data_IF_799707423677
#
_entry.id   IF_799707423677
#
_cell.length_a   1.000
_cell.length_b   1.000
_cell.length_c   1.000
_cell.angle_alpha   90.00
_cell.angle_beta   90.00
_cell.angle_gamma   90.00
#
_symmetry.space_group_name_H-M   'P 1'
#
loop_
_entity.id
_entity.type
_entity.pdbx_description
1 polymer ?
#
# COMPACT_ATOMS: atom_id res chain seq x y z
N UNK A 1 23.59 10.54 26.78
CA UNK A 1 23.78 11.16 25.73
C UNK A 1 24.63 10.99 24.20
N UNK A 2 24.08 10.48 23.50
CA UNK A 2 24.28 9.50 22.20
C UNK A 2 25.16 10.82 21.80
N UNK A 3 26.91 10.10 21.51
CA UNK A 3 28.10 10.76 21.29
C UNK A 3 27.79 10.55 19.55
N UNK A 4 26.85 11.12 18.77
CA UNK A 4 27.17 11.38 16.98
C UNK A 4 28.59 11.19 16.73
N UNK A 5 28.42 10.61 15.81
CA UNK A 5 29.91 10.76 15.22
C UNK A 5 29.54 12.19 14.16
N UNK A 6 30.81 13.38 14.09
CA UNK A 6 31.10 14.15 13.89
C UNK A 6 31.16 13.92 12.16
N UNK A 7 31.84 13.09 11.50
CA UNK A 7 31.47 12.52 10.16
C UNK A 7 30.02 12.38 9.75
N UNK A 8 29.40 11.40 10.31
CA UNK A 8 27.94 11.26 10.22
C UNK A 8 27.30 12.48 10.31
N UNK A 9 27.45 13.43 10.64
CA UNK A 9 26.91 14.67 11.05
C UNK A 9 27.08 15.36 9.59
N UNK A 10 28.36 15.66 9.25
CA UNK A 10 29.14 15.73 8.08
C UNK A 10 28.64 15.50 6.36
N UNK A 11 28.16 14.21 6.22
CA UNK A 11 27.59 12.98 5.33
C UNK A 11 25.78 13.75 5.37
N UNK A 12 25.59 13.76 6.88
CA UNK A 12 24.28 14.52 6.33
C UNK A 12 23.82 16.05 6.57
N UNK A 13 25.11 16.63 6.30
CA UNK A 13 24.83 18.02 5.81
C UNK A 13 24.85 18.19 4.54
N UNK A 14 25.92 17.11 4.13
CA UNK A 14 26.77 17.41 2.26
C UNK A 14 25.22 16.68 1.82
N UNK A 15 24.51 15.33 1.94
CA UNK A 15 23.09 14.96 1.28
C UNK A 15 22.15 16.26 1.47
N UNK A 16 21.71 16.78 2.74
CA UNK A 16 20.90 17.65 2.64
C UNK A 16 20.92 19.11 1.69
N UNK A 17 22.39 19.30 1.59
CA UNK A 17 22.82 20.60 0.14
C UNK A 17 22.61 19.99 -1.06
N UNK A 18 23.06 18.70 -0.86
CA UNK A 18 22.39 18.15 -2.54
C UNK A 18 21.51 17.49 -2.86
N UNK A 19 20.30 17.57 -1.83
CA UNK A 19 18.79 17.60 -1.70
C UNK A 19 18.42 18.80 -1.80
N UNK A 20 18.66 19.97 -1.16
CA UNK A 20 18.26 21.21 -1.57
C UNK A 20 18.31 21.62 -2.84
N UNK A 21 19.79 21.74 -3.50
CA UNK A 21 20.39 21.85 -4.98
C UNK A 21 19.36 21.20 -6.11
N UNK A 22 19.24 19.97 -6.03
CA UNK A 22 18.47 18.69 -6.84
C UNK A 22 16.84 19.31 -6.77
N UNK A 23 16.34 19.70 -5.27
CA UNK A 23 14.41 20.04 -5.30
C UNK A 23 14.25 21.41 -5.53
N UNK A 24 15.34 22.76 -5.55
CA UNK A 24 15.17 23.61 -5.51
C UNK A 24 14.26 24.27 -6.18
N UNK A 25 13.85 24.09 -7.51
CA UNK A 25 12.83 24.53 -8.25
C UNK A 25 11.37 24.22 -7.94
N UNK A 26 11.73 22.73 -7.10
CA UNK A 26 9.84 22.17 -6.90
C UNK A 26 10.15 22.98 -5.45
N UNK A 27 11.24 23.36 -4.64
CA UNK A 27 10.43 23.58 -3.36
C UNK A 27 9.90 25.56 -3.25
N UNK A 28 10.70 25.94 -4.51
CA UNK A 28 10.02 27.50 -5.01
C UNK A 28 8.92 27.36 -6.04
N UNK A 29 8.44 26.46 -6.45
CA UNK A 29 7.20 26.46 -7.22
C UNK A 29 5.81 26.50 -6.86
N UNK A 30 5.05 27.58 -7.70
CA UNK A 30 4.38 27.95 -7.51
C UNK A 30 2.94 27.00 -7.36
N UNK A 31 2.16 26.85 -6.64
CA UNK A 31 1.50 25.87 -6.21
C UNK A 31 -0.15 26.23 -6.69
N UNK A 32 -0.24 27.60 -6.90
CA UNK A 32 -1.31 27.94 -7.77
C UNK A 32 -1.07 27.41 -9.37
N UNK A 33 0.65 27.88 -9.69
CA UNK A 33 -0.06 27.62 -11.25
C UNK A 33 -0.09 25.88 -11.39
N UNK A 34 0.68 25.33 -10.66
CA UNK A 34 0.73 23.60 -10.68
C UNK A 34 -0.82 23.42 -10.57
N UNK A 35 -1.84 23.92 -9.75
CA UNK A 35 -3.65 23.39 -9.70
C UNK A 35 -4.05 23.87 -11.18
N UNK A 36 -3.59 25.21 -11.33
CA UNK A 36 -4.17 26.02 -12.57
C UNK A 36 -3.60 24.74 -13.89
N UNK A 37 -2.64 24.19 -13.98
CA UNK A 37 -2.22 23.00 -15.12
C UNK A 37 -2.94 21.99 -15.08
N UNK A 38 -3.21 21.32 -13.45
CA UNK A 38 -3.95 20.03 -13.27
C UNK A 38 -5.54 20.06 -13.52
N UNK A 39 -6.09 21.40 -13.59
CA UNK A 39 -7.64 21.05 -13.42
C UNK A 39 -7.60 20.60 -15.09
N UNK A 40 -7.09 21.26 -16.43
CA UNK A 40 -7.37 20.71 -17.78
C UNK A 40 -6.94 19.94 -18.14
N UNK A 41 -5.68 19.59 -17.57
CA UNK A 41 -4.85 18.43 -18.44
C UNK A 41 -4.55 17.23 -17.68
N UNK A 42 -4.70 17.06 -16.22
CA UNK A 42 -4.83 15.69 -15.38
C UNK A 42 -6.55 15.38 -15.24
N UNK A 43 -6.83 16.37 -14.19
CA UNK A 43 -8.19 15.92 -13.90
C UNK A 43 -9.14 16.98 -13.14
N UNK A 44 -10.05 16.68 -12.74
CA UNK A 44 -10.97 17.71 -11.73
C UNK A 44 -10.43 17.78 -10.40
N UNK A 45 -10.14 18.72 -9.85
CA UNK A 45 -9.75 18.98 -8.08
C UNK A 45 -11.19 19.23 -7.30
N UNK A 46 -11.45 19.29 -6.79
CA UNK A 46 -12.88 18.91 -6.31
C UNK A 46 -12.82 19.07 -4.51
N UNK A 47 -13.15 19.48 -3.72
CA UNK A 47 -13.49 19.73 -2.57
C UNK A 47 -14.48 18.86 -1.92
N UNK A 48 -14.07 18.00 -1.48
CA UNK A 48 -15.21 16.53 -0.54
C UNK A 48 -15.50 17.12 0.61
N UNK A 49 -16.60 16.88 0.66
CA UNK A 49 -17.58 16.81 2.08
C UNK A 49 -17.46 15.63 2.69
N UNK A 50 -16.73 15.43 3.77
CA UNK A 50 -16.84 13.97 5.46
C UNK A 50 -18.28 13.71 4.96
N UNK A 51 -18.53 12.44 5.05
CA UNK A 51 -20.11 12.11 5.11
C UNK A 51 -20.95 11.92 6.35
N UNK A 52 -22.15 12.27 6.33
CA UNK A 52 -22.93 12.34 7.70
C UNK A 52 -23.06 11.04 8.36
N UNK A 53 -22.89 10.96 9.75
CA UNK A 53 -23.46 9.42 10.46
C UNK A 53 -24.79 9.11 10.23
N UNK A 54 -25.38 9.56 9.34
CA UNK A 54 -26.79 9.04 8.47
C UNK A 54 -26.35 8.38 7.27
N UNK A 55 -25.11 8.69 6.34
CA UNK A 55 -24.49 8.22 4.99
C UNK A 55 -23.80 7.31 5.50
N UNK A 56 -23.32 7.36 6.62
CA UNK A 56 -22.49 5.93 7.32
C UNK A 56 -23.35 4.94 7.61
N UNK A 57 -24.77 5.05 8.64
CA UNK A 57 -25.31 4.13 8.98
C UNK A 57 -25.59 3.29 7.23
N UNK A 58 -25.74 3.39 6.55
CA UNK A 58 -26.33 3.08 5.06
C UNK A 58 -24.83 1.93 4.46
N UNK A 59 -24.16 2.46 4.87
CA UNK A 59 -22.74 1.03 4.98
C UNK A 59 -22.67 -0.01 5.46
N UNK A 60 -23.45 -0.07 6.74
CA UNK A 60 -23.84 -0.72 7.56
C UNK A 60 -25.32 -1.58 7.51
N UNK A 61 -25.94 -1.17 6.86
CA UNK A 61 -26.70 -1.85 6.64
C UNK A 61 -26.51 -3.04 5.12
N UNK A 62 -25.83 -2.70 3.97
CA UNK A 62 -25.32 -3.17 3.04
C UNK A 62 -24.50 -4.05 3.24
N UNK A 63 -23.78 -4.37 4.67
CA UNK A 63 -23.11 -5.61 4.78
C UNK A 63 -21.37 -5.47 5.52
N UNK A 64 -21.18 -3.45 5.51
CA UNK A 64 -20.40 -2.79 6.16
C UNK A 64 -19.08 -2.73 5.14
N UNK A 65 -18.03 -2.54 5.50
CA UNK A 65 -17.10 -2.19 4.90
C UNK A 65 -15.67 -3.55 5.48
N UNK A 66 -14.82 -4.12 4.33
CA UNK A 66 -13.86 -4.94 4.77
C UNK A 66 -12.30 -4.60 4.41
N UNK A 67 -11.23 -4.78 5.83
CA UNK A 67 -10.34 -3.93 5.08
C UNK A 67 -9.23 -5.18 5.30
N UNK A 68 -8.47 -4.82 4.10
CA UNK A 68 -7.29 -5.63 4.41
C UNK A 68 -6.16 -5.77 4.14
N UNK A 69 -5.06 -6.21 4.68
CA UNK A 69 -3.63 -6.28 4.61
C UNK A 69 -2.95 -7.06 4.86
N UNK A 70 -1.58 -6.95 4.35
CA UNK A 70 -0.66 -8.48 4.44
C UNK A 70 0.60 -8.25 5.09
N UNK A 71 0.90 -9.19 6.11
CA UNK A 71 2.48 -8.71 6.68
C UNK A 71 2.98 -10.21 6.40
N UNK A 72 4.56 -9.83 6.18
CA UNK A 72 5.78 -10.83 5.91
C UNK A 72 6.96 -10.17 6.94
N UNK A 73 7.25 -11.52 7.36
CA UNK A 73 8.89 -11.45 8.14
C UNK A 73 9.57 -12.73 7.70
N UNK A 74 10.73 -12.44 8.16
CA UNK A 74 11.63 -13.46 7.83
C UNK A 74 12.97 -13.57 9.02
N UNK A 75 12.93 -15.33 9.12
CA UNK A 75 13.63 -15.45 10.17
C UNK A 75 15.07 -16.31 9.30
N UNK A 76 16.26 -16.34 10.04
CA UNK A 76 17.39 -17.73 9.30
C UNK A 76 18.61 -16.00 8.24
N UNK A 77 19.41 -16.54 8.20
CA UNK A 77 20.43 -16.35 7.45
C UNK A 77 20.56 -16.46 5.85
N UNK A 78 21.68 -16.55 5.35
CA UNK A 78 21.86 -16.47 4.20
C UNK A 78 21.01 -17.58 3.29
N UNK A 79 20.84 -17.37 2.28
CA UNK A 79 20.12 -19.16 1.42
C UNK A 79 21.38 -19.82 1.21
N UNK A 80 20.63 -21.08 1.75
CA UNK A 80 18.46 -21.34 1.73
C UNK A 80 18.00 -20.65 3.28
N UNK A 81 19.11 -21.36 4.38
CA UNK A 81 18.53 -21.28 5.55
C UNK A 81 17.84 -20.07 6.13
N UNK A 82 16.87 -19.83 5.34
CA UNK A 82 15.76 -19.21 6.25
C UNK A 82 14.54 -19.44 5.82
N UNK A 83 13.07 -18.66 6.55
CA UNK A 83 11.76 -19.16 6.38
C UNK A 83 11.24 -17.74 6.22
N UNK A 84 10.37 -17.82 5.50
CA UNK A 84 9.64 -16.71 5.42
C UNK A 84 8.39 -16.78 5.92
N UNK A 85 7.56 -16.09 6.91
CA UNK A 85 6.26 -16.04 6.84
C UNK A 85 5.49 -15.02 6.37
N UNK A 86 4.61 -15.21 6.01
CA UNK A 86 2.88 -14.43 5.34
C UNK A 86 1.88 -15.04 5.94
N UNK A 87 0.92 -13.36 6.00
CA UNK A 87 -0.19 -13.70 6.70
C UNK A 87 -1.07 -12.29 6.15
N UNK A 88 -2.33 -12.95 5.66
CA UNK A 88 -3.10 -11.65 5.32
C UNK A 88 -4.23 -11.99 6.22
N UNK A 89 -4.93 -10.75 6.37
CA UNK A 89 -5.66 -10.29 7.22
C UNK A 89 -7.03 -9.72 6.71
N UNK A 90 -8.03 -9.93 6.84
CA UNK A 90 -9.26 -8.89 6.45
C UNK A 90 -10.35 -8.77 7.88
N UNK A 91 -10.57 -7.62 7.69
CA UNK A 91 -11.30 -7.64 8.96
C UNK A 91 -12.77 -7.01 8.48
N UNK A 92 -13.84 -7.69 8.78
CA UNK A 92 -15.20 -6.76 8.97
C UNK A 92 -15.35 -5.39 9.48
N UNK A 93 -16.32 -4.37 9.70
CA UNK A 93 -16.50 -3.40 10.92
C UNK A 93 -17.69 -3.33 11.77
N UNK A 94 -18.62 -4.52 10.85
CA UNK A 94 -20.01 -5.09 11.31
C UNK A 94 -19.58 -6.79 12.27
N UNK A 95 -18.18 -7.25 11.92
CA UNK A 95 -17.62 -8.52 12.79
C UNK A 95 -16.32 -7.98 13.00
N UNK A 96 -16.13 -7.13 13.49
CA UNK A 96 -14.33 -6.99 14.19
C UNK A 96 -14.37 -8.07 15.12
N UNK A 97 -14.66 -8.75 15.86
CA UNK A 97 -14.25 -9.79 16.77
C UNK A 97 -14.02 -11.10 15.80
N UNK A 98 -14.46 -11.17 14.14
CA UNK A 98 -14.27 -12.27 13.71
C UNK A 98 -13.14 -12.29 12.63
N UNK A 99 -11.79 -11.91 12.79
CA UNK A 99 -10.90 -11.33 11.57
C UNK A 99 -10.60 -13.00 10.83
N UNK A 100 -10.63 -12.60 9.71
CA UNK A 100 -9.75 -13.93 8.43
C UNK A 100 -8.50 -13.89 8.11
N UNK A 101 -8.12 -14.77 8.52
CA UNK A 101 -6.53 -14.42 8.88
C UNK A 101 -6.07 -16.03 7.79
N UNK A 102 -5.33 -15.47 6.59
CA UNK A 102 -4.45 -16.78 5.66
C UNK A 102 -3.37 -16.45 6.33
N UNK A 103 -2.34 -17.71 6.13
CA UNK A 103 -0.95 -17.88 6.07
C UNK A 103 -0.61 -18.61 5.11
N UNK A 104 1.03 -18.11 4.91
CA UNK A 104 1.72 -19.28 4.08
C UNK A 104 3.19 -18.70 4.75
N UNK A 105 3.90 -20.53 4.56
CA UNK A 105 5.12 -20.16 5.12
C UNK A 105 5.94 -20.71 3.72
N UNK A 106 7.29 -19.87 3.59
CA UNK A 106 8.04 -20.75 2.17
C UNK A 106 9.89 -20.98 2.98
N UNK A 107 10.58 -21.65 3.22
CA UNK A 107 11.42 -22.10 3.13
C UNK A 107 12.37 -22.42 1.49
N UNK A 108 13.56 -22.17 0.96
CA UNK A 108 14.08 -22.71 0.03
C UNK A 108 14.41 -24.55 0.39
N UNK A 109 15.06 -24.56 1.56
CA UNK A 109 14.92 -26.11 1.84
C UNK A 109 13.75 -27.31 2.04
N UNK A 110 12.47 -26.69 1.18
CA UNK A 110 11.44 -27.19 1.08
C UNK A 110 11.48 -27.86 -0.46
N UNK A 111 12.34 -26.82 -1.37
CA UNK A 111 12.30 -27.20 -2.66
C UNK A 111 13.26 -28.43 -2.96
N UNK A 112 12.92 -29.34 -3.99
CA UNK A 112 13.27 -30.18 -4.36
C UNK A 112 14.44 -29.92 -5.67
N UNK A 113 14.44 -28.73 -5.60
CA UNK A 113 15.34 -28.05 -6.72
C UNK A 113 16.58 -28.03 -6.29
N UNK A 114 17.86 -28.20 -7.12
CA UNK A 114 19.38 -28.13 -6.93
C UNK A 114 19.49 -27.12 -5.76
N UNK A 115 19.98 -27.23 -4.32
CA UNK A 115 20.33 -26.24 -3.15
C UNK A 115 21.10 -25.13 -4.11
N UNK A 116 22.06 -25.71 -5.07
CA UNK A 116 23.51 -24.72 -5.35
C UNK A 116 22.78 -23.60 -6.44
N UNK A 117 21.47 -23.89 -6.81
CA UNK A 117 21.44 -22.65 -7.61
C UNK A 117 20.83 -21.41 -6.74
N UNK A 118 21.96 -20.27 -6.06
CA UNK A 118 21.78 -19.32 -5.85
C UNK A 118 20.25 -18.43 -6.51
N UNK A 119 18.92 -18.19 -5.62
CA UNK A 119 18.36 -17.28 -5.84
C UNK A 119 19.08 -15.83 -6.45
N UNK A 120 18.57 -15.34 -7.78
CA UNK A 120 18.93 -13.96 -7.58
C UNK A 120 18.00 -13.49 -6.85
N UNK A 121 18.69 -11.87 -6.05
CA UNK A 121 17.53 -10.87 -5.57
C UNK A 121 16.68 -10.63 -6.16
N UNK A 122 16.41 -10.51 -7.54
CA UNK A 122 15.35 -10.03 -8.74
C UNK A 122 14.63 -11.21 -8.11
N UNK A 123 14.59 -12.47 -8.68
CA UNK A 123 13.56 -13.77 -8.01
C UNK A 123 13.46 -14.33 -6.88
N UNK A 124 14.25 -13.75 -5.96
CA UNK A 124 13.58 -13.64 -4.36
C UNK A 124 12.22 -12.65 -4.26
N UNK A 125 13.07 -11.69 -4.65
CA UNK A 125 11.90 -10.66 -4.65
C UNK A 125 10.48 -10.67 -5.28
N UNK A 126 10.34 -11.03 -6.74
CA UNK A 126 9.42 -11.12 -7.40
C UNK A 126 8.50 -12.53 -6.72
N UNK A 127 9.46 -13.82 -6.42
CA UNK A 127 8.69 -14.33 -5.47
C UNK A 127 7.61 -14.36 -4.39
N UNK A 128 8.37 -13.41 -3.58
CA UNK A 128 8.15 -12.68 -2.39
C UNK A 128 7.46 -11.64 -2.23
N UNK A 129 6.77 -11.00 -3.47
CA UNK A 129 6.18 -10.09 -3.70
C UNK A 129 4.41 -10.67 -4.52
N UNK A 130 5.02 -12.23 -4.78
CA UNK A 130 3.88 -12.95 -5.56
C UNK A 130 3.16 -13.35 -4.10
N UNK A 131 3.71 -14.14 -3.02
CA UNK A 131 3.45 -14.68 -2.07
C UNK A 131 2.54 -13.51 -1.04
N UNK A 132 2.94 -12.65 -0.84
CA UNK A 132 2.51 -11.44 -0.30
C UNK A 132 0.81 -11.29 -0.96
N UNK A 133 1.24 -10.80 -2.11
CA UNK A 133 -0.03 -10.39 -3.10
C UNK A 133 -0.78 -11.58 -2.87
N UNK A 134 -0.39 -13.03 -3.35
CA UNK A 134 -1.26 -14.17 -3.20
C UNK A 134 -2.15 -14.26 -1.84
N UNK A 135 -1.61 -13.94 -0.88
CA UNK A 135 -2.03 -14.03 0.72
C UNK A 135 -3.74 -12.61 1.12
N UNK A 136 -3.12 -11.91 0.73
CA UNK A 136 -4.08 -10.67 0.64
C UNK A 136 -4.90 -11.13 0.18
N UNK A 137 -4.98 -11.48 -1.07
CA UNK A 137 -6.06 -11.78 -1.98
C UNK A 137 -7.18 -12.55 -1.99
N UNK A 138 -6.16 -14.18 -0.94
CA UNK A 138 -7.07 -14.89 -0.39
C UNK A 138 -7.67 -14.73 0.85
N UNK A 139 -7.23 -13.50 1.50
CA UNK A 139 -7.91 -12.95 3.04
C UNK A 139 -9.39 -12.24 2.43
N UNK A 140 -9.14 -11.63 1.37
CA UNK A 140 -10.20 -10.66 0.67
C UNK A 140 -11.25 -11.72 0.24
N UNK A 141 -10.69 -12.64 -0.53
CA UNK A 141 -11.73 -13.65 -1.36
C UNK A 141 -12.20 -14.40 0.02
N UNK A 142 -12.00 -14.80 1.25
CA UNK A 142 -12.63 -15.32 2.22
C UNK A 142 -13.11 -14.54 3.06
N UNK A 143 -13.24 -13.26 3.29
CA UNK A 143 -14.03 -12.10 3.69
C UNK A 143 -15.46 -12.23 3.24
N UNK A 144 -14.96 -12.17 1.43
CA UNK A 144 -16.12 -11.49 0.67
C UNK A 144 -17.49 -12.48 0.85
N UNK A 145 -16.67 -14.06 0.77
CA UNK A 145 -17.51 -15.17 0.95
C UNK A 145 -18.44 -15.25 2.75
N UNK A 146 -17.79 -14.93 3.64
CA UNK A 146 -17.80 -15.00 4.83
C UNK A 146 -18.60 -13.50 4.94
N UNK A 147 -18.79 -12.61 4.88
CA UNK A 147 -19.03 -11.07 5.38
C UNK A 147 -20.30 -10.72 4.40
N UNK A 148 -20.10 -10.72 3.28
CA UNK A 148 -20.99 -10.01 2.01
C UNK A 148 -20.95 -8.59 2.42
N UNK A 149 -19.23 -8.04 1.87
CA UNK A 149 -19.17 -6.50 2.62
C UNK A 149 -19.86 -5.57 1.27
N UNK A 150 -20.43 -4.39 1.74
CA UNK A 150 -20.86 -3.53 0.99
C UNK A 150 -19.20 -2.75 -0.27
N UNK A 151 -18.40 -3.20 0.42
CA UNK A 151 -17.05 -2.65 -0.44
C UNK A 151 -15.62 -3.41 0.67
N UNK A 152 -14.84 -3.24 -0.08
CA UNK A 152 -13.25 -4.53 0.30
C UNK A 152 -12.22 -3.47 0.29
N UNK A 153 -11.90 -3.25 1.28
CA UNK A 153 -10.36 -1.81 0.64
C UNK A 153 -9.12 -2.77 1.63
N UNK A 154 -8.23 -2.78 0.62
CA UNK A 154 -6.98 -3.20 0.25
C UNK A 154 -5.94 -2.50 0.33
N UNK A 155 -5.10 -2.20 1.48
CA UNK A 155 -3.80 -1.50 1.77
C UNK A 155 -2.95 -1.47 0.74
N UNK A 156 -2.86 -0.55 -0.22
CA UNK A 156 -2.10 -0.32 -1.38
C UNK A 156 -2.40 -0.09 -2.78
N UNK A 157 -1.82 -0.40 -3.85
CA UNK A 157 -2.55 0.18 -5.18
C UNK A 157 -2.77 -1.17 -5.34
N UNK A 158 -4.27 -1.47 -6.31
CA UNK A 158 -4.87 -2.59 -6.50
C UNK A 158 -4.35 -3.48 -7.89
N UNK A 159 -3.45 -2.33 -8.37
CA UNK A 159 -2.72 -2.58 -9.91
C UNK A 159 -1.82 -3.95 -9.29
N UNK A 160 -1.05 -3.81 -8.03
CA UNK A 160 0.03 -4.53 -7.54
C UNK A 160 -0.43 -5.97 -7.70
N UNK A 161 -1.67 -6.82 -7.81
CA UNK A 161 -2.04 -7.88 -7.68
C UNK A 161 -2.14 -8.23 -9.65
N UNK A 162 -2.69 -7.54 -10.02
CA UNK A 162 -2.59 -7.86 -11.64
C UNK A 162 -0.76 -7.80 -11.58
N UNK A 163 -0.09 -7.71 -11.17
CA UNK A 163 1.13 -7.50 -11.60
C UNK A 163 2.05 -9.05 -10.66
N UNK A 164 1.51 -8.87 -9.57
CA UNK A 164 2.45 -10.09 -8.63
C UNK A 164 1.11 -11.52 -8.66
N UNK A 165 0.34 -11.21 -9.25
CA UNK A 165 -0.38 -12.24 -8.71
C UNK A 165 -2.14 -12.27 -9.72
N UNK A 166 -1.52 -12.43 -11.17
CA UNK A 166 -2.64 -11.97 -11.99
C UNK A 166 -4.09 -13.07 -11.72
N UNK A 167 -3.62 -14.27 -11.50
CA UNK A 167 -4.55 -15.13 -11.40
C UNK A 167 -5.75 -15.17 -10.44
N UNK A 168 -4.90 -14.98 -9.06
CA UNK A 168 -5.85 -14.47 -8.23
C UNK A 168 -6.28 -13.35 -8.06
N UNK A 169 -5.87 -12.72 -8.65
CA UNK A 169 -6.06 -10.91 -9.11
C UNK A 169 -7.80 -10.87 -9.97
N UNK A 170 -7.70 -12.06 -11.11
CA UNK A 170 -8.70 -12.21 -11.83
C UNK A 170 -9.93 -12.30 -11.02
N UNK A 171 -9.93 -13.73 -10.25
CA UNK A 171 -10.81 -14.77 -8.88
C UNK A 171 -11.66 -13.30 -7.79
N UNK A 172 -10.57 -11.82 -7.94
CA UNK A 172 -11.06 -11.40 -6.67
C UNK A 172 -12.05 -10.31 -7.79
N UNK A 173 -11.27 -9.83 -8.80
CA UNK A 173 -11.82 -9.01 -9.61
C UNK A 173 -13.14 -9.49 -10.05
N UNK A 174 -13.53 -10.56 -10.80
CA UNK A 174 -14.55 -11.07 -11.21
C UNK A 174 -15.50 -11.02 -10.38
N UNK A 175 -15.43 -12.16 -7.96
CA UNK A 175 -16.07 -11.95 -7.52
C UNK A 175 -16.80 -10.85 -6.89
N UNK A 176 -15.90 -9.97 -7.42
CA UNK A 176 -16.39 -8.00 -6.75
C UNK A 176 -17.25 -7.39 -7.62
N UNK A 177 -17.10 -8.19 -9.13
CA UNK A 177 -18.08 -7.67 -10.16
C UNK A 177 -19.25 -8.36 -10.04
N UNK A 178 -19.18 -9.69 -9.85
CA UNK A 178 -20.29 -10.49 -10.13
C UNK A 178 -21.71 -10.13 -8.64
N UNK A 179 -20.70 -10.29 -7.50
CA UNK A 179 -21.28 -9.63 -6.37
C UNK A 179 -21.86 -8.20 -5.64
N UNK A 180 -21.44 -7.42 -6.67
CA UNK A 180 -21.63 -5.96 -7.06
C UNK A 180 -21.10 -5.32 -5.38
N UNK A 181 -19.61 -5.98 -5.09
CA UNK A 181 -18.93 -5.42 -3.95
C UNK A 181 -17.91 -4.23 -4.82
N UNK A 182 -17.53 -3.37 -4.16
CA UNK A 182 -17.03 -2.31 -4.49
C UNK A 182 -15.27 -2.82 -4.33
N UNK A 183 -14.61 -2.67 -4.96
CA UNK A 183 -12.99 -2.74 -4.38
C UNK A 183 -12.14 -1.49 -4.16
N UNK A 184 -11.72 -1.41 -3.45
CA UNK A 184 -11.38 -0.16 -3.78
C UNK A 184 -9.40 -0.17 -2.77
N UNK A 185 -8.22 0.04 -3.93
CA UNK A 185 -7.20 0.33 -3.08
C UNK A 185 -6.79 1.68 -2.47
N UNK A 186 -6.00 1.60 -1.40
CA UNK A 186 -5.68 3.16 -0.65
C UNK A 186 -4.30 3.33 -0.70
N UNK A 187 -3.72 4.21 -1.52
CA UNK A 187 -2.08 3.88 -1.49
C UNK A 187 -1.38 4.97 -0.88
N UNK A 188 -0.90 5.03 0.16
CA UNK A 188 0.30 5.76 1.12
C UNK A 188 1.11 6.77 0.29
N UNK A 189 1.72 5.82 -0.01
CA UNK A 189 3.47 6.10 -1.27
C UNK A 189 2.98 5.83 -2.59
N UNK A 190 2.57 7.24 -3.41
CA UNK A 190 2.29 7.62 -4.33
C UNK A 190 3.56 7.40 -5.20
N UNK A 191 3.40 6.63 -6.69
CA UNK A 191 4.91 6.17 -6.71
C UNK A 191 4.88 6.38 -8.50
N UNK A 192 3.39 7.08 -9.01
CA UNK A 192 3.53 7.35 -10.26
C UNK A 192 4.41 8.62 -10.70
N UNK A 193 3.95 9.08 -11.79
CA UNK A 193 4.63 10.29 -12.69
C UNK A 193 3.61 10.89 -12.82
N UNK A 194 2.54 11.10 -13.48
CA UNK A 194 1.43 11.15 -14.31
C UNK A 194 1.80 12.54 -14.55
N UNK A 195 1.54 13.65 -13.51
CA UNK A 195 1.45 14.81 -13.55
C UNK A 195 3.28 15.19 -14.75
N UNK A 196 4.17 14.91 -13.93
CA UNK A 196 5.45 14.89 -14.58
C UNK A 196 5.40 14.64 -15.84
N UNK A 197 4.67 13.62 -16.51
CA UNK A 197 4.80 13.18 -18.13
C UNK A 197 3.78 13.99 -18.36
N UNK A 198 2.67 14.61 -18.22
CA UNK A 198 2.41 15.91 -18.74
C UNK A 198 2.33 17.04 -18.71
N UNK A 199 3.06 17.31 -17.45
CA UNK A 199 4.29 19.00 -18.29
C UNK A 199 5.48 18.74 -18.84
N UNK A 200 6.06 17.24 -18.86
CA UNK A 200 7.09 17.53 -19.97
C UNK A 200 6.10 17.46 -21.27
N UNK A 201 5.28 17.64 -21.45
CA UNK A 201 4.36 17.76 -22.88
C UNK A 201 4.05 19.47 -23.48
N UNK A 202 4.38 20.21 -22.09
CA UNK A 202 4.16 21.71 -22.09
C UNK A 202 5.57 22.01 -21.86
N UNK A 203 5.70 22.54 -23.42
CA UNK A 203 7.14 23.48 -24.18
C UNK A 203 7.45 24.55 -23.04
N UNK A 204 6.43 25.24 -22.65
CA UNK A 204 6.85 26.24 -21.47
C UNK A 204 6.91 25.72 -20.10
N UNK A 205 7.00 24.88 -19.59
CA UNK A 205 7.05 24.43 -18.19
C UNK A 205 8.47 23.62 -18.17
N UNK A 206 9.15 23.88 -17.46
CA UNK A 206 10.58 23.39 -17.46
C UNK A 206 10.59 22.70 -16.23
N UNK A 207 10.12 22.81 -15.12
CA UNK A 207 9.83 22.20 -14.33
C UNK A 207 8.88 21.43 -14.13
N UNK A 208 9.56 19.90 -13.23
CA UNK A 208 8.51 18.59 -12.36
C UNK A 208 8.47 17.37 -13.01
N UNK A 209 9.08 17.62 -14.60
CA UNK A 209 9.05 16.31 -15.07
C UNK A 209 9.96 15.02 -14.14
N UNK A 210 11.05 15.95 -13.57
CA UNK A 210 11.57 14.63 -13.06
C UNK A 210 11.17 14.13 -11.71
N UNK A 211 10.30 14.76 -11.40
CA UNK A 211 9.97 13.97 -9.38
C UNK A 211 8.26 13.97 -10.19
N UNK A 212 8.03 12.56 -8.89
CA UNK A 212 7.02 12.29 -8.90
C UNK A 212 5.56 12.54 -8.56
N UNK A 213 4.51 12.34 -8.89
CA UNK A 213 3.19 12.73 -8.05
C UNK A 213 3.16 13.13 -6.44
N UNK A 214 3.65 12.34 -5.53
CA UNK A 214 4.02 12.53 -4.43
C UNK A 214 4.79 13.65 -4.41
N UNK A 215 5.62 14.06 -4.65
CA UNK A 215 6.68 15.27 -4.27
C UNK A 215 5.87 16.19 -5.41
N UNK A 216 5.18 16.19 -6.45
CA UNK A 216 4.53 17.49 -7.06
C UNK A 216 3.11 17.85 -5.87
N UNK A 217 2.59 16.82 -5.85
CA UNK A 217 1.35 17.41 -5.08
C UNK A 217 1.33 17.69 -3.36
N UNK A 218 2.44 17.49 -3.03
CA UNK A 218 3.15 17.75 -1.72
C UNK A 218 2.84 19.25 -1.50
N UNK A 219 1.51 19.75 -0.54
CA UNK A 219 0.93 20.80 0.05
C UNK A 219 0.17 21.21 -1.53
N UNK A 220 0.59 21.14 -2.30
CA UNK A 220 -0.94 21.44 -3.61
C UNK A 220 -2.49 21.69 -3.14
N UNK A 221 -2.94 20.31 -2.83
CA UNK A 221 -4.11 20.08 -2.21
C UNK A 221 -4.32 20.56 -0.71
N UNK A 222 -5.74 21.26 -0.72
CA UNK A 222 -6.42 21.71 0.50
C UNK A 222 -6.45 20.19 1.20
N UNK A 223 -6.63 20.07 2.41
CA UNK A 223 -7.60 18.75 3.37
C UNK A 223 -8.71 18.76 2.55
N UNK A 224 -8.98 18.04 2.47
CA UNK A 224 -10.92 17.29 1.74
C UNK A 224 -10.48 17.17 -0.22
N UNK A 225 -9.67 18.10 -0.34
CA UNK A 225 -9.32 18.25 -1.37
C UNK A 225 -9.11 16.99 -2.89
N UNK A 226 -9.97 16.30 -3.83
CA UNK A 226 -9.30 15.40 -4.64
C UNK A 226 -9.27 15.56 -5.96
N UNK A 227 -8.34 15.03 -6.64
CA UNK A 227 -7.71 15.21 -8.06
C UNK A 227 -8.54 13.90 -8.51
N UNK A 228 -9.44 14.09 -9.82
CA UNK A 228 -10.10 12.62 -10.20
C UNK A 228 -9.31 12.87 -11.75
N UNK A 229 -9.12 11.65 -11.71
CA UNK A 229 -7.61 11.74 -12.90
C UNK A 229 -8.78 11.27 -14.28
N UNK A 230 -8.32 11.97 -15.15
CA UNK A 230 -9.40 12.03 -16.20
C UNK A 230 -8.74 11.80 -17.61
N UNK A 231 -7.64 11.59 -17.48
CA UNK A 231 -6.53 11.13 -18.35
C UNK A 231 -5.94 9.70 -18.48
N UNK A 232 -5.79 9.40 -19.51
CA UNK A 232 -5.31 7.81 -19.85
C UNK A 232 -4.14 7.76 -19.00
N UNK A 233 -4.00 6.51 -18.10
CA UNK A 233 -2.63 5.80 -17.29
C UNK A 233 -2.93 4.75 -17.50
N UNK A 234 -1.35 4.27 -17.20
CA UNK A 234 -1.17 2.94 -17.18
C UNK A 234 -1.95 1.78 -16.19
N UNK A 235 -2.63 2.56 -15.43
CA UNK A 235 -3.69 2.26 -14.61
C UNK A 235 -5.18 1.86 -15.26
N UNK A 236 -5.81 3.10 -15.92
CA UNK A 236 -6.95 3.07 -16.91
C UNK A 236 -6.33 1.89 -18.05
N UNK A 237 -5.17 1.46 -18.74
CA UNK A 237 -5.28 0.15 -19.07
C UNK A 237 -5.31 -1.07 -18.76
N UNK A 238 -4.87 -0.83 -17.24
CA UNK A 238 -5.17 -2.23 -16.52
C UNK A 238 -6.47 -2.10 -15.84
N UNK A 239 -7.22 -1.79 -16.52
CA UNK A 239 -9.16 -1.43 -16.19
C UNK A 239 -9.48 -0.96 -14.55
N UNK A 240 -8.58 0.60 -14.11
CA UNK A 240 -8.41 0.56 -12.72
C UNK A 240 -8.77 2.35 -13.10
N UNK A 241 -9.93 2.68 -12.32
CA UNK A 241 -10.00 4.38 -12.45
C UNK A 241 -9.89 4.87 -10.93
N UNK A 242 -9.09 6.13 -10.68
CA UNK A 242 -8.05 6.73 -9.90
C UNK A 242 -7.96 8.32 -9.23
N UNK A 243 -8.18 8.87 -8.02
CA UNK A 243 -7.95 9.57 -7.41
C UNK A 243 -6.89 9.83 -6.52
N UNK A 244 -6.60 11.33 -6.37
CA UNK A 244 -5.12 11.45 -5.41
C UNK A 244 -6.32 12.43 -4.41
N UNK A 245 -5.84 12.22 -3.09
CA UNK A 245 -6.46 12.61 -2.08
C UNK A 245 -6.10 13.63 -1.05
N UNK A 246 -6.33 14.68 -0.58
CA UNK A 246 -5.14 14.95 0.26
C UNK A 246 -6.46 14.73 1.48
N UNK A 247 -5.97 13.66 2.30
CA UNK A 247 -7.45 13.18 3.70
C UNK A 247 -6.86 13.09 4.86
N UNK A 248 -6.13 14.27 5.22
CA UNK A 248 -5.40 15.06 6.59
C UNK A 248 -4.80 15.71 6.56
N UNK A 249 -4.36 16.43 7.91
CA UNK A 249 -3.61 17.56 8.36
C UNK A 249 -2.34 17.54 7.72
N UNK A 250 -1.87 16.82 7.45
CA UNK A 250 -0.93 16.33 6.66
C UNK A 250 -0.48 16.81 5.33
N UNK A 251 0.39 17.52 4.34
CA UNK A 251 0.40 18.03 2.90
C UNK A 251 0.70 17.24 2.01
N UNK A 252 1.04 16.06 2.31
CA UNK A 252 0.56 14.49 2.10
C UNK A 252 -0.96 14.34 1.49
N UNK A 253 -0.60 13.93 0.12
CA UNK A 253 -1.38 12.99 -0.25
C UNK A 253 -1.62 11.66 -0.75
N UNK A 254 -2.46 10.93 -1.12
CA UNK A 254 -3.15 9.07 -0.80
C UNK A 254 -3.74 9.11 -2.38
N UNK A 255 -3.45 8.02 -2.83
CA UNK A 255 -4.35 7.59 -4.25
C UNK A 255 -5.36 6.93 -3.74
N UNK A 256 -6.66 6.43 -4.16
CA UNK A 256 -7.45 5.95 -4.21
C UNK A 256 -7.47 5.21 -5.66
N UNK A 257 -7.59 3.77 -5.81
CA UNK A 257 -8.05 3.03 -6.86
C UNK A 257 -9.22 2.58 -6.90
N UNK A 258 -10.09 2.31 -7.99
CA UNK A 258 -11.01 0.71 -8.16
C UNK A 258 -10.76 0.83 -9.30
N UNK A 259 -11.90 -0.44 -10.00
CA UNK A 259 -11.98 -1.20 -10.79
C UNK A 259 -12.98 0.30 -11.96
N UNK A 260 -12.64 -0.18 -13.13
CA UNK A 260 -13.09 0.63 -14.19
C UNK A 260 -14.34 0.62 -14.07
N UNK A 261 -15.00 -0.81 -14.16
CA UNK A 261 -16.48 -1.31 -14.20
C UNK A 261 -17.46 -0.40 -12.88
N UNK A 262 -16.25 0.06 -12.10
CA UNK A 262 -16.93 0.50 -10.92
C UNK A 262 -17.02 1.57 -10.33
N UNK A 263 -16.74 3.03 -11.96
CA UNK A 263 -15.72 4.52 -12.14
C UNK A 263 -16.45 5.11 -11.45
N UNK A 264 -18.82 4.70 -11.67
CA UNK A 264 -19.47 5.85 -10.78
C UNK A 264 -19.71 5.62 -9.21
N UNK A 265 -18.76 4.94 -8.68
CA UNK A 265 -18.63 5.13 -7.21
C UNK A 265 -17.08 5.67 -6.90
N UNK A 266 -16.83 5.92 -7.91
CA UNK A 266 -14.91 6.32 -7.54
C UNK A 266 -15.16 7.65 -6.11
N UNK A 267 -16.17 8.48 -6.78
CA UNK A 267 -16.39 9.84 -5.72
C UNK A 267 -16.99 9.39 -4.42
N UNK A 268 -17.91 8.29 -4.69
CA UNK A 268 -18.21 8.14 -3.16
C UNK A 268 -17.43 7.55 -2.14
N UNK A 269 -16.56 6.59 -2.63
CA UNK A 269 -15.63 5.71 -2.31
C UNK A 269 -14.13 6.91 -1.87
N UNK A 270 -13.50 7.63 -2.49
CA UNK A 270 -13.12 9.01 -1.96
C UNK A 270 -13.41 9.58 -0.90
N UNK A 271 -14.77 9.79 -0.96
CA UNK A 271 -15.46 10.63 0.15
C UNK A 271 -15.34 9.44 1.53
N UNK A 272 -15.74 8.47 1.28
CA UNK A 272 -15.67 7.50 2.38
C UNK A 272 -14.30 7.39 3.01
N UNK A 273 -13.48 6.80 2.09
CA UNK A 273 -11.73 6.62 2.52
C UNK A 273 -11.60 8.43 3.34
N UNK A 274 -12.24 9.59 2.99
CA UNK A 274 -11.56 11.09 3.33
C UNK A 274 -12.53 11.24 4.95
N UNK A 275 -13.80 10.37 4.50
CA UNK A 275 -14.26 9.98 5.99
C UNK A 275 -14.06 9.12 7.36
N UNK A 276 -13.68 7.97 6.91
CA UNK A 276 -12.67 7.44 7.81
C UNK A 276 -11.12 7.73 8.25
N UNK A 277 -10.57 8.69 7.49
CA UNK A 277 -9.47 9.29 8.06
C UNK A 277 -9.35 10.18 9.03
N UNK A 278 -8.40 9.55 10.10
CA UNK A 278 -8.59 10.89 11.31
C UNK A 278 -7.71 11.95 10.82
N UNK A 279 -8.47 13.16 10.62
CA UNK A 279 -7.80 14.37 10.26
C UNK A 279 -6.50 14.24 10.95
N UNK A 280 -6.07 14.54 12.18
CA UNK A 280 -4.73 14.10 12.74
C UNK A 280 -4.07 13.11 12.86
N UNK A 281 -4.35 11.97 11.27
CA UNK A 281 -3.66 10.67 11.24
C UNK A 281 -2.98 10.58 9.97
N UNK A 282 -2.46 9.58 9.69
CA UNK A 282 -1.60 8.93 8.61
C UNK A 282 -1.93 9.47 7.48
N UNK A 283 -3.34 9.63 7.37
CA UNK A 283 -3.74 10.18 6.21
C UNK A 283 -4.32 9.11 5.07
N UNK A 284 -4.66 7.85 5.64
CA UNK A 284 -4.94 6.36 5.35
C UNK A 284 -6.57 6.39 6.12
N UNK A 285 -7.48 5.65 6.14
CA UNK A 285 -8.57 5.16 6.86
C UNK A 285 -8.19 4.53 8.25
N UNK A 286 -9.05 5.28 9.66
CA UNK A 286 -8.65 3.97 10.87
C UNK A 286 -8.37 2.47 10.60
N UNK A 287 -9.43 1.81 10.25
CA UNK A 287 -9.73 0.86 9.65
C UNK A 287 -8.56 -0.03 9.38
N UNK A 288 -8.12 0.60 8.27
CA UNK A 288 -6.94 0.07 7.52
C UNK A 288 -5.28 -0.11 8.64
N UNK A 289 -5.44 1.44 9.34
CA UNK A 289 -4.17 1.07 10.63
C UNK A 289 -4.55 0.09 11.46
N UNK A 290 -5.71 -0.10 11.63
CA UNK A 290 -5.94 -1.03 12.62
C UNK A 290 -5.79 -2.81 11.97
N UNK A 291 -5.88 -2.89 10.76
CA UNK A 291 -5.75 -4.06 10.18
C UNK A 291 -4.20 -4.89 9.93
N UNK A 292 -3.05 -3.18 9.68
CA UNK A 292 -2.11 -3.00 9.49
C UNK A 292 -1.53 -3.53 10.92
N UNK A 293 -1.85 -2.93 11.98
CA UNK A 293 -1.11 -3.29 12.87
C UNK A 293 -1.77 -5.05 13.69
N UNK A 294 -2.73 -5.06 13.43
CA UNK A 294 -2.78 -6.40 13.88
C UNK A 294 -2.55 -8.10 13.01
N UNK A 295 -2.21 -7.22 11.43
CA UNK A 295 -0.92 -8.79 10.73
C UNK A 295 0.00 -8.42 10.93
N UNK A 296 0.26 -7.83 11.49
CA UNK A 296 2.19 -7.66 11.70
C UNK A 296 2.57 -8.69 12.37
N UNK A 297 3.60 -9.32 11.73
CA UNK A 297 4.21 -10.35 12.22
C UNK A 297 5.78 -9.66 12.75
N UNK A 298 6.45 -9.67 14.24
CA UNK A 298 7.40 -9.26 14.74
C UNK A 298 8.30 -10.28 15.04
N UNK A 299 9.70 -9.90 14.45
CA UNK A 299 10.99 -11.10 14.71
C UNK A 299 10.66 -12.08 16.21
N UNK A 300 10.48 -11.25 16.94
CA UNK A 300 9.93 -12.01 18.34
C UNK A 300 8.84 -13.02 18.65
N UNK A 301 7.56 -12.48 17.45
CA UNK A 301 6.35 -13.53 17.38
C UNK A 301 6.85 -14.75 16.29
N UNK A 302 7.94 -14.48 15.35
CA UNK A 302 8.54 -15.74 14.05
C UNK A 302 9.24 -16.38 14.85
N UNK A 303 9.89 -15.84 15.88
CA UNK A 303 11.02 -16.91 16.74
C UNK A 303 10.16 -17.50 17.67
N UNK A 304 9.44 -17.08 18.16
CA UNK A 304 8.29 -18.37 19.66
C UNK A 304 7.38 -18.98 18.54
N UNK A 305 6.93 -18.68 17.28
CA UNK A 305 6.39 -19.79 16.71
C UNK A 305 6.71 -21.01 16.16
N UNK A 306 8.23 -20.65 15.77
CA UNK A 306 8.88 -21.62 15.09
C UNK A 306 9.68 -22.48 16.55
N UNK A 307 10.04 -21.62 17.65
CA UNK A 307 10.35 -22.62 18.62
C UNK A 307 9.19 -23.17 19.33
N UNK A 308 8.17 -23.16 19.07
CA UNK A 308 7.24 -23.79 19.38
C UNK A 308 6.79 -24.96 19.05
N UNK A 309 6.99 -25.04 17.36
CA UNK A 309 6.18 -26.12 16.27
C UNK A 309 7.17 -26.17 15.55
N UNK A 310 8.49 -26.31 15.82
CA UNK A 310 9.84 -26.73 14.83
C UNK A 310 10.59 -27.84 15.87
N UNK A 311 11.19 -28.74 15.71
CA UNK A 311 12.18 -29.48 16.01
C UNK A 311 13.32 -28.23 16.53
N UNK A 312 13.25 -28.46 17.58
CA UNK A 312 14.99 -27.87 18.18
C UNK A 312 16.35 -27.55 17.56
N UNK A 313 16.07 -28.66 17.15
CA UNK A 313 18.00 -29.10 16.09
C UNK A 313 17.61 -28.78 15.37
N UNK A 314 16.51 -28.68 14.70
CA UNK A 314 16.05 -28.18 12.97
C UNK A 314 16.10 -26.87 13.00
N UNK A 315 15.77 -26.28 13.85
CA UNK A 315 15.52 -24.74 14.42
C UNK A 315 17.01 -24.29 14.26
N UNK A 316 18.09 -24.70 15.33
CA UNK A 316 18.96 -24.60 15.74
C UNK A 316 20.03 -24.43 14.29
N UNK A 317 20.21 -25.04 13.68
CA UNK A 317 20.89 -26.20 12.98
C UNK A 317 20.63 -24.83 11.66
N UNK A 318 19.83 -24.95 11.01
CA UNK A 318 19.21 -24.42 9.86
C UNK A 318 18.63 -23.07 10.11
N UNK A 319 17.99 -22.38 11.16
CA UNK A 319 17.64 -20.77 10.56
C UNK A 319 18.04 -19.73 12.19
N UNK A 320 18.99 -20.76 12.87
CA UNK A 320 19.79 -19.59 14.03
C UNK A 320 20.81 -19.24 13.52
N UNK A 321 21.44 -18.16 13.00
CA UNK A 321 22.64 -17.85 13.43
C UNK A 321 23.73 -17.56 14.54
N UNK A 322 24.73 -17.51 14.41
CA UNK A 322 25.80 -17.11 15.44
C UNK A 322 25.36 -16.00 15.34
N UNK A 323 25.27 -14.74 15.11
CA UNK A 323 24.61 -13.27 15.02
C UNK A 323 23.86 -13.67 15.97
N UNK A 324 22.37 -13.95 15.39
CA UNK A 324 21.44 -14.21 16.57
C UNK A 324 21.41 -14.81 17.87
N UNK A 325 22.54 -15.42 18.41
CA UNK A 325 23.11 -15.58 19.81
C UNK A 325 23.91 -14.94 20.54
N UNK A 326 24.32 -13.55 19.64
CA UNK A 326 24.78 -12.51 20.49
C UNK A 326 23.68 -12.04 20.95
N UNK A 327 23.67 -11.84 22.76
CA UNK A 327 22.57 -11.04 23.41
C UNK A 327 23.97 -10.05 24.20
N UNK A 328 23.46 -8.50 23.26
CA UNK A 328 24.25 -7.63 23.81
C UNK A 328 23.39 -7.69 25.20
#
# INVERSE_FOLDING_TARGET
MFNLNEELKGEIRHINNTLLDKYKELLSMDKNLLRKFIDPHIGKIKKLARMSPEELKKYAQLGGIVGVDGSKNRLGGAYPHFIEIYQGLAKSTLQADKPVFKAKIYTPLQMEENPNILEDSKEEKIRSDKNLADIEVEAALAAIREFDPYAVIMDGSIIRYDIASAERWMELKTECEEKGIILVGVTKDIKTSIIGEELKKEKNISIGHEFRDRELLYGTLEYGEAIFINIKTKKELAGLESAFLRSSDSPTVIAVDILESQKEYLEEMVRLVLTLTPKNGRGVPLWIDIVDSEVKISDSMIRSLLESYLDRRLLEMLFISERDKRTI
#
